data_IF_183938332471
#
_entry.id   IF_183938332471
#
_cell.length_a   1.000
_cell.length_b   1.000
_cell.length_c   1.000
_cell.angle_alpha   90.00
_cell.angle_beta   90.00
_cell.angle_gamma   90.00
#
_symmetry.space_group_name_H-M   'P 1'
#
loop_
_entity.id
_entity.type
_entity.pdbx_description
1 polymer ?
#
# COMPACT_ATOMS: atom_id res chain seq x y z
N UNK A 1 11.46 1.10 6.06
CA UNK A 1 12.17 1.27 7.96
C UNK A 1 13.03 0.62 8.19
N UNK A 2 13.51 -0.65 8.09
CA UNK A 2 14.27 -1.39 8.47
C UNK A 2 15.77 -1.10 7.80
N UNK A 3 15.85 -1.54 6.56
CA UNK A 3 16.80 -0.54 5.55
C UNK A 3 17.64 0.62 6.22
N UNK A 4 16.34 1.31 6.20
CA UNK A 4 16.91 3.01 6.98
C UNK A 4 17.59 2.94 8.19
N UNK A 5 17.15 2.00 9.14
CA UNK A 5 17.61 1.91 10.07
C UNK A 5 19.48 1.44 10.17
N UNK A 6 19.17 0.11 9.14
CA UNK A 6 20.34 -0.36 9.31
C UNK A 6 21.09 0.31 8.65
N UNK A 7 20.86 1.49 7.44
CA UNK A 7 22.11 1.89 6.89
C UNK A 7 22.67 3.49 7.23
N UNK A 8 21.32 3.49 8.14
CA UNK A 8 21.19 5.07 8.78
C UNK A 8 21.09 6.33 8.27
N UNK A 9 20.63 6.02 6.78
CA UNK A 9 20.20 6.76 5.93
C UNK A 9 18.77 6.26 5.27
N UNK A 10 17.94 7.38 4.37
CA UNK A 10 16.83 7.11 3.63
C UNK A 10 17.11 6.98 2.28
N UNK A 11 16.91 5.83 1.52
CA UNK A 11 16.94 5.82 0.16
C UNK A 11 15.72 5.78 -0.59
N UNK A 12 15.80 6.22 -1.81
CA UNK A 12 14.93 5.61 -2.91
C UNK A 12 15.45 5.51 -4.34
N UNK A 13 14.50 4.31 -4.97
CA UNK A 13 15.46 3.82 -6.12
C UNK A 13 15.29 4.72 -7.21
N UNK A 14 16.27 4.82 -8.17
CA UNK A 14 16.29 5.25 -9.27
C UNK A 14 16.07 6.99 -8.97
N UNK A 15 14.57 7.27 -9.70
CA UNK A 15 14.69 9.04 -10.04
C UNK A 15 13.58 8.83 -8.59
N UNK A 16 13.36 7.93 -7.93
CA UNK A 16 11.90 8.27 -6.64
C UNK A 16 10.32 8.36 -7.52
N UNK A 17 10.32 8.07 -9.01
CA UNK A 17 9.19 8.48 -9.73
C UNK A 17 8.40 7.59 -10.21
N UNK A 18 8.60 6.42 -9.23
CA UNK A 18 7.91 4.66 -9.23
C UNK A 18 6.41 5.65 -8.87
N UNK A 19 5.03 5.02 -9.42
CA UNK A 19 4.02 5.16 -8.94
C UNK A 19 3.59 4.12 -8.34
N UNK A 20 3.09 3.87 -6.86
CA UNK A 20 1.83 2.89 -6.15
C UNK A 20 0.68 3.15 -5.88
N UNK A 21 -0.31 2.66 -6.17
CA UNK A 21 -1.66 2.75 -6.14
C UNK A 21 -1.67 2.08 -4.30
N UNK A 22 -2.30 3.29 -3.55
CA UNK A 22 -2.64 2.46 -1.80
C UNK A 22 -3.66 2.68 -1.71
N UNK A 23 -4.30 1.94 -0.68
CA UNK A 23 -5.26 2.09 0.50
C UNK A 23 -5.41 1.42 1.73
N UNK A 24 -6.13 2.11 2.17
CA UNK A 24 -6.30 1.94 3.67
C UNK A 24 -7.36 0.15 3.80
N UNK A 25 -6.01 -0.11 5.17
CA UNK A 25 -6.91 -1.68 5.36
C UNK A 25 -8.40 -1.79 5.45
N UNK A 26 -9.11 -0.57 6.18
CA UNK A 26 -10.56 -0.64 6.98
C UNK A 26 -11.39 -0.34 5.19
N UNK A 27 -10.50 0.25 4.48
CA UNK A 27 -11.08 0.55 2.70
C UNK A 27 -11.36 -0.84 2.40
N UNK A 28 -10.38 -1.88 2.51
CA UNK A 28 -10.10 -2.76 1.72
C UNK A 28 -11.64 -3.88 2.31
N UNK A 29 -11.61 -3.82 3.69
CA UNK A 29 -12.59 -4.29 4.32
C UNK A 29 -14.26 -3.69 4.29
N UNK A 30 -14.28 -2.66 3.81
CA UNK A 30 -15.46 -2.21 3.83
C UNK A 30 -15.71 -2.53 1.94
N UNK A 31 -14.32 -2.64 1.05
CA UNK A 31 -15.03 -2.95 -0.17
C UNK A 31 -15.11 -4.70 -0.55
N UNK A 32 -14.93 -5.48 0.31
CA UNK A 32 -15.21 -7.26 0.71
C UNK A 32 -16.75 -6.90 1.34
N UNK A 33 -17.18 -5.82 1.98
CA UNK A 33 -18.62 -5.93 1.95
C UNK A 33 -19.77 -5.83 0.90
N UNK A 34 -18.88 -4.63 0.24
CA UNK A 34 -20.27 -4.04 -1.28
C UNK A 34 -20.02 -5.12 -1.57
N UNK A 35 -19.12 -6.00 -2.13
CA UNK A 35 -18.82 -6.98 -3.14
C UNK A 35 -20.01 -8.70 -2.61
N UNK A 36 -19.95 -8.79 -1.43
CA UNK A 36 -20.69 -10.44 -0.90
C UNK A 36 -21.60 -9.40 -0.63
N UNK A 37 -22.28 -7.86 -0.55
CA UNK A 37 -23.44 -7.69 -0.92
C UNK A 37 -23.91 -7.87 -1.55
N UNK A 38 -23.15 -7.18 -2.92
CA UNK A 38 -23.25 -7.45 -4.49
C UNK A 38 -23.53 -8.96 -5.19
N UNK A 39 -22.98 -9.59 -4.79
CA UNK A 39 -22.36 -11.51 -5.33
C UNK A 39 -24.14 -12.32 -4.60
N UNK A 40 -24.50 -11.61 -3.14
CA UNK A 40 -26.02 -12.07 -3.09
C UNK A 40 -27.39 -11.76 -3.49
N UNK A 41 -27.31 -10.54 -4.53
CA UNK A 41 -27.79 -10.03 -5.00
C UNK A 41 -28.11 -10.49 -6.31
N UNK A 42 -27.23 -11.10 -6.89
CA UNK A 42 -27.07 -11.98 -7.78
C UNK A 42 -27.98 -13.35 -8.37
N UNK A 43 -29.22 -12.89 -9.25
CA UNK A 43 -29.92 -13.86 -9.97
C UNK A 43 -29.53 -15.20 -10.77
N UNK A 44 -29.51 -15.79 -10.86
CA UNK A 44 -29.12 -16.90 -12.24
C UNK A 44 -27.61 -17.75 -11.38
N UNK A 45 -27.55 -17.89 -10.41
CA UNK A 45 -26.65 -18.55 -10.39
C UNK A 45 -27.28 -20.13 -10.20
N UNK A 46 -26.55 -20.80 -11.02
CA UNK A 46 -27.20 -22.65 -10.92
C UNK A 46 -26.82 -23.26 -9.77
N UNK A 47 -27.15 -24.21 -9.62
CA UNK A 47 -26.92 -25.23 -8.65
C UNK A 47 -25.87 -25.68 -8.49
N UNK A 48 -24.87 -25.50 -9.37
CA UNK A 48 -23.54 -26.33 -9.33
C UNK A 48 -22.67 -24.78 -9.17
N UNK A 49 -23.10 -23.63 -8.98
CA UNK A 49 -22.32 -22.41 -8.70
C UNK A 49 -22.04 -21.67 -9.89
N UNK A 50 -22.45 -21.69 -11.22
CA UNK A 50 -22.70 -21.29 -12.19
C UNK A 50 -23.22 -20.14 -12.73
N UNK A 51 -22.94 -19.12 -13.31
CA UNK A 51 -23.64 -17.95 -13.68
C UNK A 51 -23.47 -17.92 -15.23
N UNK A 52 -24.65 -18.17 -15.75
CA UNK A 52 -24.35 -18.31 -17.23
C UNK A 52 -24.55 -17.16 -18.17
N UNK A 53 -24.21 -15.73 -17.35
CA UNK A 53 -24.78 -14.56 -17.96
C UNK A 53 -23.40 -13.86 -17.59
N UNK A 54 -22.10 -14.39 -16.65
CA UNK A 54 -20.67 -13.94 -16.28
C UNK A 54 -19.86 -14.43 -16.98
N UNK A 55 -19.08 -13.70 -17.18
CA UNK A 55 -17.02 -13.85 -17.40
C UNK A 55 -16.87 -14.03 -16.12
N UNK A 56 -15.73 -15.19 -16.16
CA UNK A 56 -14.69 -15.31 -15.37
C UNK A 56 -14.44 -13.86 -14.61
N UNK A 57 -13.54 -13.75 -15.56
CA UNK A 57 -13.19 -11.74 -15.73
C UNK A 57 -13.70 -11.00 -14.89
N UNK A 58 -15.18 -10.96 -14.86
CA UNK A 58 -16.34 -10.44 -13.81
C UNK A 58 -16.27 -10.02 -12.70
N UNK A 59 -15.59 -11.42 -11.81
CA UNK A 59 -15.21 -11.07 -10.41
C UNK A 59 -14.16 -10.21 -9.69
N UNK A 60 -13.34 -9.82 -10.94
CA UNK A 60 -12.23 -8.68 -10.37
C UNK A 60 -12.49 -7.45 -10.15
N UNK A 61 -12.57 -7.35 -8.75
CA UNK A 61 -12.51 -6.02 -8.48
C UNK A 61 -11.07 -5.83 -7.72
N UNK A 62 -10.51 -4.24 -8.11
CA UNK A 62 -9.28 -3.88 -7.44
C UNK A 62 -9.51 -2.76 -6.38
N UNK A 63 -8.41 -2.09 -5.44
CA UNK A 63 -9.07 -1.73 -4.27
C UNK A 63 -7.62 -0.93 -4.51
N UNK A 64 -8.17 0.75 -4.81
CA UNK A 64 -7.49 1.34 -4.56
C UNK A 64 -7.92 2.93 -4.44
N UNK A 65 -7.52 3.17 -3.11
CA UNK A 65 -8.05 5.01 -2.88
C UNK A 65 -7.27 6.39 -2.86
N UNK A 66 -5.76 6.20 -4.00
CA UNK A 66 -5.05 6.92 -4.10
C UNK A 66 -3.49 6.72 -4.63
N UNK A 67 -2.92 7.33 -5.26
CA UNK A 67 -1.63 7.08 -5.85
C UNK A 67 -0.52 7.91 -5.78
N UNK A 68 0.83 7.49 -5.05
CA UNK A 68 2.22 7.89 -4.51
C UNK A 68 2.78 7.92 -5.23
N UNK A 69 3.88 8.68 -5.53
CA UNK A 69 5.58 8.49 -6.22
C UNK A 69 6.37 7.82 -4.59
N UNK A 70 7.13 7.10 -5.16
CA UNK A 70 7.95 6.64 -3.89
C UNK A 70 9.19 7.98 -3.02
N UNK A 71 9.58 8.73 -3.82
CA UNK A 71 10.62 9.62 -3.46
C UNK A 71 10.07 10.53 -2.40
N UNK A 72 8.95 11.03 -2.68
CA UNK A 72 8.31 12.02 -2.01
C UNK A 72 7.48 10.78 -0.51
N UNK A 73 7.32 10.22 -0.61
CA UNK A 73 7.02 9.16 0.06
C UNK A 73 8.33 9.25 1.08
N UNK A 74 9.45 8.35 1.18
CA UNK A 74 10.55 8.25 1.54
C UNK A 74 11.02 9.64 1.77
N UNK A 75 10.67 10.97 1.48
CA UNK A 75 11.51 12.18 1.90
C UNK A 75 10.49 12.46 3.16
N UNK A 76 9.21 12.18 2.93
CA UNK A 76 8.55 12.28 4.09
C UNK A 76 8.69 10.97 5.53
N UNK A 77 9.00 10.25 5.10
CA UNK A 77 9.52 8.94 6.14
C UNK A 77 10.58 9.18 6.52
N UNK A 78 11.67 9.99 6.27
CA UNK A 78 13.32 10.51 6.53
C UNK A 78 12.85 11.69 7.31
N UNK A 79 11.83 12.74 7.22
CA UNK A 79 11.75 13.77 7.73
C UNK A 79 10.88 12.94 9.11
N UNK A 80 10.06 12.46 9.39
CA UNK A 80 9.72 11.81 10.41
C UNK A 80 10.55 10.84 11.43
N UNK A 81 11.64 9.98 11.00
CA UNK A 81 12.48 9.60 11.35
C UNK A 81 13.46 10.44 11.73
N UNK A 82 13.96 11.63 11.18
CA UNK A 82 15.06 12.07 11.90
C UNK A 82 14.13 13.35 12.70
N UNK A 83 13.15 13.51 12.92
CA UNK A 83 12.54 13.86 14.35
C UNK A 83 12.11 13.46 15.75
N UNK A 84 12.25 12.06 15.22
CA UNK A 84 12.45 11.09 16.50
C UNK A 84 14.08 10.30 16.79
N UNK A 85 15.05 11.53 16.21
CA UNK A 85 16.72 10.99 16.27
C UNK A 85 16.85 9.59 16.10
N UNK A 86 16.25 9.08 14.60
CA UNK A 86 16.83 7.59 14.10
C UNK A 86 17.57 8.23 12.90
N UNK A 87 17.59 8.98 12.17
CA UNK A 87 18.39 9.58 11.35
C UNK A 87 19.50 10.79 11.79
N UNK A 88 20.45 11.00 11.24
CA UNK A 88 21.37 12.29 11.50
C UNK A 88 20.54 13.07 11.10
N UNK A 89 20.02 12.81 9.83
CA UNK A 89 19.91 13.55 8.56
C UNK A 89 18.31 13.46 8.18
N UNK A 90 17.48 14.58 7.63
CA UNK A 90 16.26 14.05 6.68
C UNK A 90 16.24 14.07 5.30
N UNK A 91 17.28 14.41 4.88
CA UNK A 91 18.20 13.98 3.12
C UNK A 91 18.28 12.36 3.12
N UNK A 92 17.46 12.72 1.71
CA UNK A 92 17.11 11.57 0.86
C UNK A 92 18.10 11.11 0.02
N UNK A 93 18.27 9.72 -0.71
CA UNK A 93 19.69 9.54 -1.53
C UNK A 93 18.69 8.56 -2.80
N UNK A 94 18.74 9.08 -3.36
CA UNK A 94 19.22 8.09 -4.90
C UNK A 94 19.90 6.98 -5.00
N UNK A 95 19.44 5.50 -5.40
CA UNK A 95 20.41 4.12 -5.10
C UNK A 95 20.11 3.43 -6.42
N UNK A 96 20.84 2.76 -6.99
CA UNK A 96 20.49 1.59 -8.09
C UNK A 96 19.77 0.97 -7.34
N UNK A 97 19.20 -0.03 -8.47
CA UNK A 97 17.93 -1.36 -8.05
C UNK A 97 18.79 -2.43 -7.55
N UNK A 98 19.77 -2.10 -7.54
CA UNK A 98 20.82 -2.92 -6.36
C UNK A 98 21.31 -3.21 -5.11
N UNK A 99 21.04 -1.84 -4.74
CA UNK A 99 21.29 -1.02 -3.43
C UNK A 99 20.75 -2.24 -2.53
N UNK A 100 19.72 -2.39 -2.48
CA UNK A 100 19.43 -3.00 -1.08
C UNK A 100 17.78 -3.70 -1.76
N UNK A 101 18.08 -5.54 -1.75
CA UNK A 101 16.95 -6.53 -2.20
C UNK A 101 15.43 -6.00 -1.85
N UNK A 102 15.36 -5.63 -0.74
CA UNK A 102 14.10 -5.57 0.35
C UNK A 102 13.76 -4.08 -0.06
N UNK A 103 14.45 -3.19 -0.32
CA UNK A 103 13.80 -1.84 -1.05
C UNK A 103 13.61 -1.56 -2.44
N UNK A 104 14.30 -2.89 -3.00
CA UNK A 104 14.15 -2.42 -4.73
C UNK A 104 12.92 -4.16 -4.99
N UNK A 105 12.69 -4.58 -4.08
CA UNK A 105 11.23 -5.32 -3.91
C UNK A 105 10.10 -4.15 -3.91
N UNK A 106 10.12 -3.72 -3.03
CA UNK A 106 9.37 -2.53 -2.25
C UNK A 106 8.93 -1.48 -2.64
N UNK A 107 9.47 -0.79 -3.72
CA UNK A 107 9.62 0.43 -4.49
C UNK A 107 10.28 0.71 -5.40
N UNK A 108 11.01 -0.29 -6.04
CA UNK A 108 11.49 -0.27 -7.42
C UNK A 108 10.45 -0.42 -8.43
N UNK A 109 9.57 -0.60 -8.58
CA UNK A 109 8.81 -0.30 -9.67
C UNK A 109 7.42 0.04 -9.66
N UNK A 110 6.48 0.48 -10.92
CA UNK A 110 5.13 1.38 -10.88
C UNK A 110 4.37 0.30 -10.62
N UNK A 111 3.12 0.24 -9.91
CA UNK A 111 2.04 -0.77 -10.01
C UNK A 111 0.72 0.01 -9.45
N UNK A 112 0.05 0.05 -10.66
CA UNK A 112 -1.61 1.34 -10.85
C UNK A 112 -2.63 0.75 -11.09
N UNK A 113 -3.56 0.56 -10.35
CA UNK A 113 -4.38 0.14 -10.69
C UNK A 113 -5.81 0.57 -10.67
N UNK A 114 -7.04 0.79 -11.14
CA UNK A 114 -8.04 1.45 -10.61
C UNK A 114 -9.32 0.44 -10.42
N UNK A 115 -10.20 1.14 -9.37
CA UNK A 115 -11.71 0.35 -9.35
C UNK A 115 -12.41 0.29 -9.28
N UNK A 116 -12.43 0.54 -10.87
CA UNK A 116 -13.64 1.36 -11.88
C UNK A 116 -15.09 0.29 -11.35
N UNK A 117 -14.95 -0.84 -11.43
CA UNK A 117 -16.22 -2.21 -11.12
C UNK A 117 -16.59 -1.59 -9.93
N UNK A 118 -15.40 -1.63 -8.39
CA UNK A 118 -16.04 -1.68 -7.50
C UNK A 118 -16.49 -0.19 -7.15
N UNK A 119 -16.25 1.03 -7.77
CA UNK A 119 -16.96 2.38 -7.53
C UNK A 119 -18.36 2.52 -8.67
N UNK A 120 -17.97 1.07 -9.41
CA UNK A 120 -20.05 1.04 -9.73
C UNK A 120 -20.68 0.36 -9.00
N UNK A 121 -20.12 -0.20 -7.99
CA UNK A 121 -20.97 -0.89 -7.16
C UNK A 121 -21.43 0.14 -5.83
N UNK A 122 -20.43 2.02 -5.97
CA UNK A 122 -21.02 2.79 -4.65
C UNK A 122 -19.94 2.86 -3.56
N UNK A 123 -18.81 1.42 -4.12
CA UNK A 123 -17.81 1.58 -2.90
C UNK A 123 -17.37 3.22 -3.22
N UNK A 124 -16.45 3.61 -2.18
CA UNK A 124 -15.86 5.06 -2.06
C UNK A 124 -15.18 4.77 -0.84
N UNK A 125 -13.56 4.77 -0.85
CA UNK A 125 -12.66 4.65 0.19
C UNK A 125 -12.86 6.56 0.99
N UNK A 126 -12.46 6.15 2.36
CA UNK A 126 -13.30 7.02 3.67
C UNK A 126 -11.78 7.38 4.25
N UNK A 127 -11.20 6.61 4.15
CA UNK A 127 -9.81 6.61 4.98
C UNK A 127 -8.74 7.56 4.64
N UNK A 128 -7.61 7.76 5.94
CA UNK A 128 -6.71 8.43 5.38
C UNK A 128 -5.52 8.63 4.23
N UNK A 129 -5.16 9.41 3.55
CA UNK A 129 -3.77 8.66 2.70
C UNK A 129 -2.72 8.26 3.16
N UNK A 130 -2.11 8.07 2.54
CA UNK A 130 -0.59 6.97 2.96
C UNK A 130 0.58 8.46 3.51
N UNK A 131 0.26 9.65 2.85
CA UNK A 131 1.18 11.02 3.51
C UNK A 131 0.77 11.81 4.62
N UNK A 132 -0.44 10.98 5.05
CA UNK A 132 -1.13 11.19 6.46
C UNK A 132 -0.91 10.13 7.33
N UNK A 133 -0.07 9.46 6.78
CA UNK A 133 -0.16 8.13 7.70
C UNK A 133 0.85 8.27 8.76
N UNK A 134 2.25 8.61 7.78
CA UNK A 134 3.26 8.40 7.78
C UNK A 134 4.32 8.62 9.25
N UNK A 135 3.90 9.70 10.36
CA UNK A 135 3.89 9.68 11.35
C UNK A 135 3.33 8.33 12.64
N UNK A 136 2.34 8.29 11.91
CA UNK A 136 1.62 7.05 12.86
C UNK A 136 2.43 5.45 12.23
N UNK A 137 2.81 5.49 11.21
CA UNK A 137 3.22 4.18 10.77
C UNK A 137 4.65 3.94 11.07
N UNK A 138 5.57 4.95 11.64
CA UNK A 138 6.86 5.27 11.60
C UNK A 138 6.79 5.16 13.30
N UNK A 139 5.88 5.40 14.26
CA UNK A 139 6.14 4.97 15.52
C UNK A 139 5.35 3.75 15.65
N UNK A 140 4.35 3.39 14.84
CA UNK A 140 4.11 1.69 15.10
C UNK A 140 5.29 0.87 14.96
N UNK A 141 5.68 1.10 13.66
CA UNK A 141 6.95 0.35 13.45
C UNK A 141 8.06 0.07 14.32
N UNK A 142 8.50 1.45 14.89
CA UNK A 142 9.30 1.30 15.98
C UNK A 142 8.57 0.86 17.37
N UNK A 143 7.64 0.49 17.37
CA UNK A 143 6.75 -0.54 18.98
C UNK A 143 7.41 -1.89 18.54
N UNK A 144 6.81 -1.91 17.26
CA UNK A 144 6.84 -3.34 16.53
C UNK A 144 8.21 -4.00 17.29
N UNK A 145 9.31 -3.19 16.70
CA UNK A 145 10.78 -3.26 16.73
C UNK A 145 10.93 -3.20 18.05
N UNK A 146 10.41 -2.46 18.70
CA UNK A 146 10.93 -2.89 20.70
C UNK A 146 10.20 -3.95 21.00
N UNK A 147 8.96 -4.40 20.91
CA UNK A 147 8.08 -5.64 21.27
C UNK A 147 8.81 -7.20 20.72
N UNK A 148 10.24 -7.30 19.98
CA UNK A 148 10.44 -8.48 19.79
C UNK A 148 9.84 -9.71 18.58
N UNK A 149 8.64 -9.20 18.28
CA UNK A 149 7.18 -9.53 17.53
C UNK A 149 8.29 -9.68 16.21
N UNK A 150 9.02 -10.70 15.63
CA UNK A 150 9.36 -10.66 14.33
C UNK A 150 8.08 -11.00 13.80
N UNK A 151 8.35 -10.52 12.74
CA UNK A 151 6.83 -10.30 11.73
C UNK A 151 6.78 -11.68 10.95
N UNK A 152 5.98 -12.75 11.78
CA UNK A 152 6.28 -13.76 10.26
C UNK A 152 5.78 -13.70 9.05
N UNK A 153 6.36 -13.69 7.94
CA UNK A 153 6.14 -13.35 6.83
C UNK A 153 7.33 -14.18 6.15
#
# INVERSE_FOLDING_TARGET
>A
MRVFLNNKEAAFVGRGTNIWSNIHVCDVARAFLVIVEHALKLKNITEDGQNTQRDGFDNFYFTGAGEHAWGPVVQEIARAMYQRGLLKTSATKSVPIEYDRILSYASGSTSRVKSTRLRALGWTPKEKNIMDTIDEDVDASLEMMKSNIKPNF
#
